data_IF_927636328847
#
_entry.id   IF_927636328847
#
_cell.length_a   1.000
_cell.length_b   1.000
_cell.length_c   1.000
_cell.angle_alpha   90.00
_cell.angle_beta   90.00
_cell.angle_gamma   90.00
#
_symmetry.space_group_name_H-M   'P 1'
#
loop_
_entity.id
_entity.type
_entity.pdbx_description
1 polymer ?
#
# COMPACT_ATOMS: atom_id res chain seq x y z
N UNK A 1 -68.91 11.79 -53.36
CA UNK A 1 -68.78 10.38 -52.80
C UNK A 1 -67.51 10.21 -52.38
N UNK A 2 -67.10 10.42 -51.08
CA UNK A 2 -65.59 10.62 -50.85
C UNK A 2 -65.24 8.69 -50.45
N UNK A 3 -64.37 7.99 -50.95
CA UNK A 3 -63.73 6.99 -50.69
C UNK A 3 -62.82 6.70 -49.39
N UNK A 4 -63.21 5.94 -48.05
CA UNK A 4 -62.60 5.65 -47.17
C UNK A 4 -61.92 4.87 -47.28
N UNK A 5 -60.68 5.42 -47.74
CA UNK A 5 -59.49 3.94 -47.05
C UNK A 5 -59.34 4.10 -46.07
N UNK A 6 -60.13 2.72 -45.29
CA UNK A 6 -59.11 2.45 -44.27
C UNK A 6 -57.71 1.45 -44.17
N UNK A 7 -57.34 2.08 -43.50
CA UNK A 7 -56.07 1.93 -43.23
C UNK A 7 -56.25 0.81 -41.98
N UNK A 8 -55.92 -0.71 -42.57
CA UNK A 8 -55.69 -1.80 -41.44
C UNK A 8 -54.26 -1.55 -40.90
N UNK A 9 -53.80 -1.30 -40.28
CA UNK A 9 -52.15 -1.62 -39.45
C UNK A 9 -52.63 -2.84 -38.79
N UNK A 10 -51.67 -3.99 -39.65
CA UNK A 10 -51.42 -5.59 -38.93
C UNK A 10 -50.63 -5.47 -37.64
N UNK A 11 -51.38 -5.54 -36.45
CA UNK A 11 -50.55 -5.47 -35.35
C UNK A 11 -49.75 -7.15 -35.48
N UNK A 12 -48.79 -7.29 -36.18
CA UNK A 12 -47.63 -8.07 -35.98
C UNK A 12 -47.38 -9.24 -34.87
N UNK A 13 -48.07 -9.90 -34.16
CA UNK A 13 -48.36 -10.63 -33.08
C UNK A 13 -46.53 -10.89 -33.05
N UNK A 14 -45.52 -10.21 -32.47
CA UNK A 14 -44.47 -10.66 -31.85
C UNK A 14 -44.94 -11.38 -30.39
N UNK A 15 -44.87 -12.95 -31.34
CA UNK A 15 -44.95 -14.32 -30.42
C UNK A 15 -43.45 -14.50 -29.17
N UNK A 16 -43.44 -14.08 -28.05
CA UNK A 16 -42.38 -14.06 -27.30
C UNK A 16 -41.76 -15.13 -27.04
N UNK A 17 -40.88 -14.59 -27.63
CA UNK A 17 -39.48 -15.34 -27.18
C UNK A 17 -39.67 -16.39 -25.81
N UNK A 18 -39.30 -17.61 -25.87
CA UNK A 18 -39.26 -18.63 -24.75
C UNK A 18 -37.73 -18.82 -24.52
N UNK A 19 -37.14 -18.57 -23.83
CA UNK A 19 -36.01 -19.42 -23.20
C UNK A 19 -36.16 -20.08 -22.18
N UNK A 20 -35.12 -21.44 -22.35
CA UNK A 20 -35.28 -22.30 -21.44
C UNK A 20 -34.11 -21.70 -20.21
N UNK A 21 -33.87 -22.35 -18.98
CA UNK A 21 -33.29 -21.50 -18.01
C UNK A 21 -31.45 -21.77 -18.61
N UNK A 22 -31.03 -22.50 -19.12
CA UNK A 22 -29.64 -22.57 -19.82
C UNK A 22 -29.77 -21.49 -20.66
N UNK A 23 -30.39 -21.19 -21.81
CA UNK A 23 -30.35 -20.70 -22.58
C UNK A 23 -30.43 -18.88 -21.83
N UNK A 24 -30.97 -18.42 -21.06
CA UNK A 24 -31.32 -16.97 -20.55
C UNK A 24 -29.91 -16.90 -19.64
N UNK A 25 -29.29 -18.01 -18.90
CA UNK A 25 -28.44 -18.06 -17.90
C UNK A 25 -26.92 -17.39 -18.94
N UNK A 26 -26.70 -18.24 -20.10
CA UNK A 26 -26.23 -18.17 -21.03
C UNK A 26 -25.61 -16.38 -21.57
N UNK A 27 -27.26 -16.18 -21.82
CA UNK A 27 -27.09 -14.74 -22.55
C UNK A 27 -27.01 -13.64 -21.38
N UNK A 28 -26.93 -13.73 -20.13
CA UNK A 28 -26.83 -13.02 -18.74
C UNK A 28 -25.27 -13.26 -19.06
N UNK A 29 -24.58 -14.43 -18.68
CA UNK A 29 -23.05 -14.28 -18.69
C UNK A 29 -22.71 -13.48 -19.53
N UNK A 30 -22.90 -13.74 -21.17
CA UNK A 30 -21.96 -12.73 -22.49
C UNK A 30 -22.73 -11.76 -21.95
N UNK A 31 -23.49 -11.30 -21.55
CA UNK A 31 -24.02 -10.15 -21.65
C UNK A 31 -22.70 -9.03 -20.21
N UNK A 32 -22.78 -9.86 -19.24
CA UNK A 32 -22.32 -9.40 -17.84
C UNK A 32 -20.36 -9.55 -18.39
N UNK A 33 -20.27 -10.36 -19.02
CA UNK A 33 -18.54 -10.54 -19.49
C UNK A 33 -18.26 -9.52 -20.49
N UNK A 34 -19.01 -9.14 -21.17
CA UNK A 34 -18.61 -8.34 -22.00
C UNK A 34 -18.83 -6.96 -21.49
N UNK A 35 -19.74 -6.55 -20.07
CA UNK A 35 -20.05 -5.60 -19.75
C UNK A 35 -18.69 -4.94 -18.88
N UNK A 36 -18.18 -6.36 -18.06
CA UNK A 36 -17.28 -5.70 -16.68
C UNK A 36 -16.11 -7.19 -17.00
N UNK A 37 -15.32 -6.75 -18.22
CA UNK A 37 -14.21 -7.51 -18.54
C UNK A 37 -13.17 -7.25 -17.64
N UNK A 38 -12.80 -6.09 -17.49
CA UNK A 38 -11.91 -5.66 -16.19
C UNK A 38 -12.88 -4.71 -14.87
N UNK A 39 -12.70 -4.89 -13.94
CA UNK A 39 -12.66 -4.54 -13.06
C UNK A 39 -12.47 -4.38 -11.52
N UNK A 40 -12.04 -3.15 -11.23
CA UNK A 40 -11.22 -3.05 -9.75
C UNK A 40 -12.58 -3.08 -8.24
N UNK A 41 -12.37 -3.40 -7.67
CA UNK A 41 -13.48 -3.63 -6.42
C UNK A 41 -13.21 -3.89 -5.57
N UNK A 42 -13.39 -3.08 -4.53
CA UNK A 42 -12.83 -3.18 -2.78
C UNK A 42 -14.14 -3.19 -2.13
N UNK A 43 -13.59 -3.78 -0.55
CA UNK A 43 -14.31 -4.20 0.31
C UNK A 43 -13.51 -5.24 1.10
N UNK A 44 -14.28 -6.31 1.96
CA UNK A 44 -13.55 -6.61 3.35
C UNK A 44 -13.79 -8.33 2.43
N UNK A 45 -13.07 -9.20 2.88
CA UNK A 45 -12.91 -10.43 2.48
C UNK A 45 -13.84 -11.08 3.99
N UNK A 46 -14.90 -12.28 3.63
CA UNK A 46 -15.58 -13.10 4.47
C UNK A 46 -15.18 -14.38 3.90
N UNK A 47 -15.84 -15.24 4.72
CA UNK A 47 -15.92 -17.05 4.46
C UNK A 47 -14.89 -17.31 3.75
N UNK A 48 -13.57 -16.74 3.99
CA UNK A 48 -12.23 -17.48 3.21
C UNK A 48 -12.33 -19.01 2.95
N UNK A 49 -12.32 -19.46 2.16
CA UNK A 49 -12.12 -21.29 1.94
C UNK A 49 -10.70 -21.62 1.22
N UNK A 50 -10.26 -22.14 1.45
CA UNK A 50 -9.44 -22.92 0.62
C UNK A 50 -9.10 -24.34 0.21
N UNK A 51 -9.80 -25.12 -0.20
CA UNK A 51 -9.97 -26.69 -0.49
C UNK A 51 -8.89 -27.21 -0.72
N UNK A 52 -8.83 -28.58 -0.68
CA UNK A 52 -7.94 -28.81 -1.92
C UNK A 52 -7.25 -28.98 -2.89
N UNK A 53 -8.35 -28.07 -3.34
CA UNK A 53 -7.92 -27.75 -4.97
C UNK A 53 -7.06 -26.43 -5.01
N UNK A 54 -6.78 -26.08 -3.74
CA UNK A 54 -5.96 -24.88 -3.44
C UNK A 54 -6.21 -23.46 -4.27
N UNK A 55 -8.04 -23.36 -4.81
CA UNK A 55 -8.03 -21.94 -5.41
C UNK A 55 -9.15 -21.64 -4.04
N UNK A 56 -9.20 -20.32 -4.11
CA UNK A 56 -9.05 -19.17 -2.66
C UNK A 56 -10.75 -19.11 -3.01
N UNK A 57 -11.80 -19.61 -2.35
CA UNK A 57 -13.79 -18.56 -2.78
C UNK A 57 -13.21 -18.18 -1.24
N UNK A 58 -13.92 -16.86 -1.41
CA UNK A 58 -14.39 -16.03 -0.42
C UNK A 58 -16.04 -15.39 -0.57
N UNK A 59 -16.23 -14.28 -0.08
CA UNK A 59 -17.19 -13.19 0.00
C UNK A 59 -16.27 -12.13 0.03
N UNK A 60 -16.75 -10.79 -1.34
CA UNK A 60 -16.09 -9.45 -0.72
C UNK A 60 -17.47 -8.84 -0.32
N UNK A 61 -17.55 -8.44 0.44
CA UNK A 61 -18.68 -7.00 1.20
C UNK A 61 -18.26 -5.82 1.56
N UNK A 62 -19.50 -5.02 0.93
CA UNK A 62 -19.44 -3.63 1.66
C UNK A 62 -20.61 -3.74 2.90
N UNK A 63 -21.02 -2.51 3.44
CA UNK A 63 -22.46 -2.30 4.05
C UNK A 63 -23.77 -2.60 3.76
N UNK A 64 -23.29 -2.41 1.84
CA UNK A 64 -25.16 -2.61 1.56
C UNK A 64 -25.06 -4.24 0.66
N UNK A 65 -24.02 -4.59 0.33
CA UNK A 65 -23.68 -5.61 -0.66
C UNK A 65 -22.77 -6.68 -0.81
N UNK A 66 -22.65 -7.82 -1.28
CA UNK A 66 -21.81 -8.62 -1.56
C UNK A 66 -21.48 -9.40 -2.41
N UNK A 67 -20.48 -9.82 -3.52
CA UNK A 67 -20.28 -10.66 -4.54
C UNK A 67 -18.97 -11.64 -4.40
N UNK A 68 -19.24 -13.02 -4.79
CA UNK A 68 -18.67 -14.27 -4.41
C UNK A 68 -17.42 -14.14 -5.31
N UNK A 69 -16.33 -14.24 -4.70
CA UNK A 69 -15.20 -14.24 -5.47
C UNK A 69 -14.36 -15.79 -5.22
N UNK A 70 -13.51 -15.85 -6.93
CA UNK A 70 -12.74 -16.85 -6.79
C UNK A 70 -11.13 -16.48 -7.06
N UNK A 71 -10.49 -17.02 -6.48
CA UNK A 71 -8.72 -16.78 -6.52
C UNK A 71 -8.32 -18.40 -7.05
N UNK A 72 -8.00 -18.50 -8.55
CA UNK A 72 -7.33 -19.91 -8.76
C UNK A 72 -6.14 -19.65 -8.07
N UNK A 73 -5.52 -20.61 -8.08
CA UNK A 73 -4.36 -21.43 -7.20
C UNK A 73 -3.11 -20.54 -8.13
N UNK A 74 -3.23 -20.49 -9.72
CA UNK A 74 -2.07 -19.83 -9.96
C UNK A 74 -2.01 -18.37 -9.88
N UNK A 75 -2.89 -17.39 -9.90
CA UNK A 75 -2.79 -16.08 -9.42
C UNK A 75 -2.14 -16.02 -7.81
N UNK A 76 -2.71 -17.07 -6.84
CA UNK A 76 -2.83 -16.71 -5.59
C UNK A 76 -1.42 -17.11 -4.83
N UNK A 77 -0.70 -18.19 -5.84
CA UNK A 77 0.75 -18.25 -5.56
C UNK A 77 1.56 -17.72 -5.62
N UNK A 78 1.30 -16.04 -6.57
CA UNK A 78 2.22 -14.76 -6.81
C UNK A 78 2.05 -13.90 -5.50
N UNK A 79 0.87 -13.88 -4.88
CA UNK A 79 0.60 -12.95 -3.81
C UNK A 79 1.72 -12.76 -3.04
N UNK A 80 1.77 -11.13 -2.61
CA UNK A 80 2.84 -11.31 -1.27
C UNK A 80 2.35 -11.33 0.20
N UNK A 81 1.00 -11.30 -0.44
CA UNK A 81 0.37 -11.70 1.40
C UNK A 81 -0.87 -12.41 1.05
N UNK A 82 -1.27 -12.95 2.83
CA UNK A 82 -1.54 -14.49 2.44
C UNK A 82 -3.40 -13.75 3.22
N UNK A 83 -4.58 -13.71 1.73
CA UNK A 83 -5.58 -12.71 2.51
C UNK A 83 -5.87 -13.67 3.63
N UNK A 84 -6.74 -12.88 4.62
CA UNK A 84 -7.74 -13.84 5.62
C UNK A 84 -9.04 -12.70 6.03
N UNK A 85 -9.84 -13.49 6.67
CA UNK A 85 -11.34 -13.21 6.64
C UNK A 85 -11.17 -11.54 7.79
N UNK A 86 -12.15 -10.91 7.04
CA UNK A 86 -11.71 -9.56 7.88
C UNK A 86 -10.97 -8.46 7.15
N UNK A 87 -10.02 -8.48 6.30
CA UNK A 87 -9.27 -8.07 5.55
C UNK A 87 -10.17 -7.17 4.50
N UNK A 88 -9.76 -5.93 4.44
CA UNK A 88 -10.13 -5.10 3.58
C UNK A 88 -9.04 -4.69 2.45
N UNK A 89 -9.74 -5.44 1.19
CA UNK A 89 -8.70 -6.02 0.03
C UNK A 89 -9.63 -4.83 -1.00
N UNK A 90 -8.52 -4.73 -2.09
CA UNK A 90 -8.90 -4.02 -3.72
C UNK A 90 -8.21 -5.02 -4.47
N UNK A 91 -9.21 -5.45 -5.27
CA UNK A 91 -9.24 -6.78 -6.35
C UNK A 91 -9.28 -6.59 -7.57
N UNK A 92 -8.42 -6.98 -8.34
CA UNK A 92 -8.81 -6.66 -9.92
C UNK A 92 -9.11 -7.94 -10.43
N UNK A 93 -9.68 -7.82 -11.30
CA UNK A 93 -10.39 -9.35 -12.16
C UNK A 93 -12.07 -8.71 -13.33
N UNK A 94 -12.54 -10.12 -13.48
CA UNK A 94 -13.77 -10.00 -14.52
C UNK A 94 -14.70 -10.88 -13.55
N UNK A 95 -15.97 -10.06 -13.60
CA UNK A 95 -17.26 -10.42 -13.64
C UNK A 95 -17.51 -11.68 -14.28
N UNK A 96 -18.14 -12.55 -13.52
CA UNK A 96 -18.73 -13.98 -14.90
C UNK A 96 -19.76 -14.59 -13.87
N UNK A 97 -20.37 -15.52 -15.17
CA UNK A 97 -21.89 -16.13 -13.82
C UNK A 97 -21.44 -17.71 -13.89
N UNK A 98 -21.05 -18.08 -12.67
CA UNK A 98 -21.37 -19.93 -12.30
C UNK A 98 -22.74 -20.45 -12.82
N UNK A 99 -22.85 -20.71 -14.45
CA UNK A 99 -23.78 -21.37 -15.40
C UNK A 99 -24.73 -22.53 -14.43
N UNK A 100 -23.94 -23.09 -13.62
CA UNK A 100 -24.85 -24.46 -13.01
C UNK A 100 -25.83 -24.08 -11.89
N UNK A 101 -25.65 -22.92 -11.47
CA UNK A 101 -26.14 -21.94 -10.43
C UNK A 101 -26.87 -20.88 -10.81
N UNK A 102 -26.35 -20.34 -11.85
CA UNK A 102 -26.94 -18.59 -12.70
C UNK A 102 -26.41 -17.53 -10.79
N UNK A 103 -25.16 -18.26 -10.64
CA UNK A 103 -24.84 -16.81 -9.85
C UNK A 103 -23.90 -16.50 -10.24
N UNK A 104 -23.98 -14.99 -10.51
CA UNK A 104 -22.67 -13.96 -10.50
C UNK A 104 -22.09 -13.89 -9.63
N UNK A 105 -20.14 -14.05 -10.20
CA UNK A 105 -18.88 -13.85 -9.40
C UNK A 105 -17.84 -13.04 -9.92
N UNK A 106 -17.20 -13.08 -9.51
CA UNK A 106 -15.40 -12.12 -9.52
C UNK A 106 -14.53 -13.37 -9.69
N UNK A 107 -13.89 -13.27 -10.54
CA UNK A 107 -12.74 -14.31 -10.87
C UNK A 107 -11.68 -13.10 -10.48
N UNK A 108 -11.18 -13.52 -9.74
CA UNK A 108 -9.98 -12.37 -8.98
C UNK A 108 -8.59 -12.56 -9.95
N UNK A 109 -7.84 -11.58 -10.58
CA UNK A 109 -6.44 -12.16 -11.46
C UNK A 109 -5.11 -11.04 -10.36
N UNK A 110 -5.83 -10.24 -9.49
CA UNK A 110 -4.92 -9.43 -8.31
C UNK A 110 -5.57 -9.20 -7.30
N UNK A 111 -5.02 -9.14 -6.18
CA UNK A 111 -5.47 -8.89 -4.80
C UNK A 111 -4.56 -7.72 -4.07
N UNK A 112 -4.65 -6.96 -3.64
CA UNK A 112 -4.09 -6.13 -3.07
C UNK A 112 -4.76 -5.91 -1.08
N UNK A 113 -3.73 -5.85 0.05
CA UNK A 113 -4.60 -5.48 0.67
C UNK A 113 -4.40 -3.61 0.74
N UNK A 114 -6.13 -2.85 1.44
CA UNK A 114 -6.48 -1.53 1.56
C UNK A 114 -5.85 -0.74 2.36
N UNK A 115 -4.91 -1.42 3.26
CA UNK A 115 -4.40 -0.34 3.77
C UNK A 115 -3.68 0.37 3.20
N UNK A 116 -2.94 0.08 1.90
CA UNK A 116 -2.22 0.88 1.42
C UNK A 116 -2.66 2.52 0.97
N UNK A 117 -4.22 2.42 0.87
CA UNK A 117 -4.85 3.46 0.06
C UNK A 117 -5.34 4.62 1.31
N UNK A 118 -5.25 3.78 2.61
CA UNK A 118 -5.19 4.82 3.69
C UNK A 118 -4.37 5.83 4.23
N UNK A 119 -2.71 4.26 3.95
CA UNK A 119 -1.76 5.47 4.66
C UNK A 119 -1.21 6.19 3.57
N UNK A 120 -1.45 6.19 1.76
CA UNK A 120 -0.99 6.64 1.34
C UNK A 120 -1.83 8.49 1.25
N UNK A 121 -3.26 8.00 1.56
CA UNK A 121 -3.73 9.15 1.56
C UNK A 121 -3.29 9.83 3.02
N UNK A 122 -3.00 9.46 4.21
CA UNK A 122 -2.56 9.99 5.51
C UNK A 122 -0.60 10.08 5.05
N UNK A 123 -0.53 10.01 4.01
CA UNK A 123 1.25 10.47 4.00
C UNK A 123 1.24 11.70 3.30
N UNK A 124 -0.05 12.00 1.77
CA UNK A 124 0.20 12.67 1.09
C UNK A 124 -0.92 13.96 2.29
N UNK A 125 -1.51 13.74 2.87
CA UNK A 125 -2.27 14.57 3.87
C UNK A 125 -0.94 15.46 4.62
N UNK A 126 -0.19 14.94 5.48
CA UNK A 126 0.73 14.62 5.96
C UNK A 126 2.13 15.77 5.42
N UNK A 127 2.31 15.21 4.52
CA UNK A 127 3.28 16.15 3.95
C UNK A 127 2.69 16.96 2.94
N UNK A 128 1.57 17.10 2.67
CA UNK A 128 0.61 18.62 2.20
C UNK A 128 0.82 19.57 3.78
N UNK A 129 0.74 19.26 4.68
CA UNK A 129 0.40 19.83 5.97
C UNK A 129 2.36 20.30 6.17
N UNK A 130 3.14 19.35 6.67
CA UNK A 130 4.23 19.82 6.87
C UNK A 130 4.59 21.00 5.59
N UNK A 131 4.58 20.33 4.17
CA UNK A 131 5.60 21.13 2.98
C UNK A 131 5.01 22.83 3.71
N UNK A 132 3.40 23.07 4.14
CA UNK A 132 3.10 24.11 4.38
C UNK A 132 3.87 25.13 5.23
N UNK A 133 4.01 24.15 6.17
CA UNK A 133 4.19 24.65 7.51
C UNK A 133 6.19 25.29 7.29
N UNK A 134 7.14 24.86 6.31
CA UNK A 134 8.15 24.76 5.58
C UNK A 134 9.06 23.73 6.19
N UNK A 135 8.70 22.73 6.95
CA UNK A 135 9.75 21.54 6.88
C UNK A 135 10.18 21.44 6.04
N UNK A 136 10.00 21.20 4.56
CA UNK A 136 11.25 20.57 3.51
C UNK A 136 11.73 21.58 3.19
N UNK A 137 11.60 22.96 3.48
CA UNK A 137 12.19 24.04 2.83
C UNK A 137 13.78 24.00 3.00
N UNK A 138 14.34 24.11 1.49
CA UNK A 138 15.88 24.17 1.08
C UNK A 138 16.52 24.99 2.43
N UNK A 139 16.13 26.09 2.67
CA UNK A 139 17.17 27.48 3.24
C UNK A 139 17.25 27.08 4.86
N UNK A 140 16.18 26.28 5.69
CA UNK A 140 16.14 25.01 6.97
C UNK A 140 17.18 23.87 6.79
N UNK A 141 17.23 23.68 5.63
CA UNK A 141 18.43 22.54 5.67
C UNK A 141 20.06 23.05 6.35
N UNK A 142 20.50 22.17 6.80
CA UNK A 142 21.99 22.37 8.12
C UNK A 142 22.92 21.68 6.96
N UNK A 143 23.97 22.26 6.48
CA UNK A 143 24.55 21.61 5.86
C UNK A 143 25.37 20.49 5.93
N UNK A 144 26.12 19.58 5.23
CA UNK A 144 25.99 18.20 6.13
C UNK A 144 27.65 18.49 5.77
N UNK A 145 28.48 18.01 6.35
CA UNK A 145 30.27 17.86 6.80
C UNK A 145 30.67 17.09 5.49
N UNK A 146 31.52 17.60 4.58
CA UNK A 146 32.21 17.01 3.26
C UNK A 146 32.83 15.81 3.97
N UNK A 147 33.55 15.60 5.20
CA UNK A 147 34.74 14.66 6.27
C UNK A 147 34.04 14.91 7.77
N UNK A 148 32.89 14.08 7.98
CA UNK A 148 32.94 14.03 8.99
C UNK A 148 33.72 12.60 10.17
N UNK A 149 33.92 13.24 11.28
CA UNK A 149 34.54 12.42 12.11
C UNK A 149 34.38 11.76 13.04
N UNK A 150 33.31 12.27 13.36
CA UNK A 150 32.25 11.46 14.66
C UNK A 150 30.12 11.55 14.11
N UNK A 151 30.17 10.38 13.81
CA UNK A 151 28.74 9.94 13.24
C UNK A 151 28.22 9.55 14.28
N UNK A 152 26.58 9.89 14.16
CA UNK A 152 25.09 9.14 15.40
C UNK A 152 24.77 8.26 14.20
N UNK A 153 24.04 7.05 14.79
CA UNK A 153 23.58 5.97 13.94
C UNK A 153 22.17 5.30 14.44
N UNK A 154 21.33 5.85 14.14
CA UNK A 154 20.44 5.84 14.88
C UNK A 154 19.46 4.57 13.83
N UNK A 155 19.26 3.17 14.41
CA UNK A 155 18.98 2.09 13.76
C UNK A 155 18.68 0.92 14.74
N UNK A 156 18.42 -0.50 14.11
CA UNK A 156 17.86 -1.84 14.51
C UNK A 156 19.38 -1.92 15.52
N UNK A 157 19.35 -2.78 16.41
CA UNK A 157 20.50 -3.08 16.47
C UNK A 157 21.10 -4.82 16.07
N UNK A 158 20.37 -5.50 15.04
CA UNK A 158 20.78 -6.57 14.83
C UNK A 158 19.97 -6.50 13.16
N UNK A 159 20.04 -5.23 12.69
CA UNK A 159 19.42 -5.63 10.98
C UNK A 159 20.61 -5.18 10.04
N UNK A 160 20.50 -5.28 9.00
CA UNK A 160 21.23 -5.45 7.95
C UNK A 160 21.80 -3.81 7.91
N UNK A 161 21.02 -3.34 7.94
CA UNK A 161 21.47 -1.65 7.48
C UNK A 161 22.94 -0.74 8.79
N UNK A 162 22.53 -1.81 9.78
CA UNK A 162 24.03 -1.40 10.78
C UNK A 162 24.76 -1.74 10.30
N UNK A 163 24.86 -3.51 9.57
CA UNK A 163 26.22 -4.21 9.44
C UNK A 163 26.40 -3.22 7.89
N UNK A 164 25.72 -2.65 7.01
CA UNK A 164 26.15 -2.07 5.87
C UNK A 164 26.79 -0.87 5.91
N UNK A 165 26.25 0.03 7.13
CA UNK A 165 27.12 1.00 7.71
C UNK A 165 28.36 1.06 8.38
N UNK A 166 28.38 -0.12 9.38
CA UNK A 166 29.66 -0.46 9.57
C UNK A 166 30.91 -1.07 8.94
N UNK A 167 30.52 -1.66 7.83
CA UNK A 167 31.69 -2.85 6.64
C UNK A 167 31.71 -1.13 5.65
N UNK A 168 30.78 -0.52 5.42
CA UNK A 168 31.46 0.76 4.43
C UNK A 168 32.12 1.94 5.00
N UNK A 169 31.71 1.99 6.22
CA UNK A 169 32.74 3.73 6.92
C UNK A 169 34.09 2.59 7.20
N UNK A 170 34.14 1.31 7.65
CA UNK A 170 35.24 0.71 7.75
C UNK A 170 36.39 0.63 6.59
N UNK A 171 35.40 0.13 5.55
CA UNK A 171 36.45 0.15 4.11
C UNK A 171 36.59 1.73 3.63
N UNK A 172 35.80 2.62 3.53
CA UNK A 172 36.34 3.91 3.42
C UNK A 172 37.17 4.38 4.12
N UNK A 173 36.76 4.76 5.79
CA UNK A 173 37.74 5.36 6.36
C UNK A 173 37.48 5.02 7.70
N UNK A 174 38.17 3.94 7.88
CA UNK A 174 38.23 3.50 9.35
C UNK A 174 38.34 5.04 10.41
N UNK A 175 39.01 5.31 10.16
CA UNK A 175 39.25 6.67 11.36
C UNK A 175 38.12 7.28 11.83
N UNK A 176 36.76 7.03 11.20
CA UNK A 176 35.68 7.55 11.25
C UNK A 176 35.20 7.01 13.07
N UNK A 177 34.73 7.72 13.83
CA UNK A 177 33.87 6.95 15.12
C UNK A 177 32.26 7.01 14.85
N UNK A 178 31.69 5.63 14.82
CA UNK A 178 30.08 5.48 14.93
C UNK A 178 30.06 5.31 16.49
N UNK A 179 29.26 6.39 16.27
CA UNK A 179 28.18 6.08 17.89
C UNK A 179 26.76 5.34 17.69
N UNK A 180 26.51 4.16 17.95
CA UNK A 180 25.30 3.61 17.57
C UNK A 180 24.06 4.02 18.82
N UNK A 181 23.05 4.27 18.42
CA UNK A 181 22.20 3.93 19.42
C UNK A 181 20.81 3.21 18.99
N UNK A 182 20.75 2.08 19.27
CA UNK A 182 19.57 1.25 18.46
C UNK A 182 18.53 1.62 19.05
N UNK A 183 17.67 1.50 18.16
CA UNK A 183 16.33 1.79 18.48
C UNK A 183 15.09 0.47 17.16
N UNK A 184 14.02 0.72 18.28
CA UNK A 184 12.78 0.03 17.40
C UNK A 184 12.61 0.81 15.67
N UNK A 185 12.95 0.17 14.87
CA UNK A 185 12.78 1.12 13.54
C UNK A 185 11.29 0.72 12.75
N UNK A 186 10.59 -0.43 13.39
CA UNK A 186 8.98 -0.86 13.12
C UNK A 186 8.68 -1.30 13.80
N UNK A 187 7.15 -1.20 13.79
CA UNK A 187 5.93 -1.58 14.91
C UNK A 187 5.75 -0.08 15.98
N UNK A 188 4.83 -0.83 16.33
CA UNK A 188 4.11 0.32 17.98
C UNK A 188 5.12 0.78 18.68
N UNK A 189 5.38 2.22 18.26
CA UNK A 189 6.22 2.32 19.59
C UNK A 189 7.20 3.18 19.13
N UNK A 190 7.78 2.89 17.51
CA UNK A 190 8.70 2.95 17.18
C UNK A 190 9.16 4.61 16.71
N UNK A 191 8.07 5.59 16.21
CA UNK A 191 8.43 6.63 16.00
C UNK A 191 8.94 7.33 17.07
N UNK A 192 8.04 6.87 18.14
CA UNK A 192 8.34 7.52 19.53
C UNK A 192 10.02 7.38 20.23
N UNK A 193 10.51 6.32 20.08
CA UNK A 193 11.85 5.22 20.36
C UNK A 193 12.70 6.57 19.09
N UNK A 194 12.36 6.76 18.34
CA UNK A 194 13.04 7.27 16.91
C UNK A 194 13.16 9.13 17.03
N UNK A 195 12.05 9.20 17.77
CA UNK A 195 12.13 10.77 18.01
C UNK A 195 13.38 11.15 19.37
N UNK A 196 12.91 10.41 20.54
CA UNK A 196 13.72 10.47 21.79
C UNK A 196 14.96 10.32 21.66
N UNK A 197 15.59 9.33 20.09
CA UNK A 197 16.83 8.65 20.19
C UNK A 197 17.37 10.29 19.10
N UNK A 198 16.70 10.40 18.28
CA UNK A 198 17.36 11.97 18.45
C UNK A 198 17.41 13.15 19.10
N UNK A 199 16.85 13.61 19.72
CA UNK A 199 16.87 14.17 21.03
C UNK A 199 18.11 13.83 21.79
N UNK A 200 18.62 12.72 22.61
CA UNK A 200 19.30 12.20 23.08
C UNK A 200 20.64 12.03 22.03
N UNK A 201 20.97 12.30 20.67
CA UNK A 201 21.96 12.72 19.67
C UNK A 201 22.34 14.00 19.68
N UNK A 202 21.23 14.35 19.56
CA UNK A 202 21.58 16.17 20.00
C UNK A 202 22.22 16.49 21.23
N UNK A 203 21.98 15.98 22.57
CA UNK A 203 22.59 16.49 23.41
C UNK A 203 24.45 15.84 23.93
N UNK A 204 24.68 15.31 22.58
CA UNK A 204 26.06 14.48 22.59
C UNK A 204 27.03 15.51 21.89
N UNK A 205 27.63 15.73 22.61
CA UNK A 205 28.73 16.69 22.14
C UNK A 205 29.75 16.35 21.14
N UNK A 206 30.01 16.68 19.59
CA UNK A 206 31.10 16.87 18.99
C UNK A 206 30.70 16.13 17.78
N UNK A 207 29.56 15.37 17.53
CA UNK A 207 28.60 14.34 16.58
C UNK A 207 28.66 15.59 15.10
N UNK A 208 29.10 15.02 14.35
CA UNK A 208 29.23 15.72 13.32
C UNK A 208 27.89 15.67 11.92
N UNK A 209 27.13 14.11 12.38
CA UNK A 209 26.22 14.19 11.52
C UNK A 209 25.40 12.94 12.02
N UNK A 210 24.29 12.80 12.02
CA UNK A 210 23.23 11.74 12.25
C UNK A 210 23.51 10.95 11.12
N UNK A 211 23.22 10.10 10.97
CA UNK A 211 22.26 8.62 9.79
C UNK A 211 21.26 7.87 11.09
N UNK A 212 19.80 8.28 10.54
CA UNK A 212 18.83 7.73 10.54
C UNK A 212 18.68 6.77 9.63
N UNK A 213 18.37 5.37 10.05
CA UNK A 213 18.28 4.77 9.18
C UNK A 213 17.78 3.22 9.37
N UNK A 214 17.12 2.46 8.15
CA UNK A 214 16.63 1.28 8.27
C UNK A 214 16.67 0.49 6.92
N UNK A 215 16.90 -0.26 6.50
CA UNK A 215 16.94 -1.41 5.74
C UNK A 215 15.32 -1.63 4.67
N UNK A 216 14.71 -1.91 3.63
CA UNK A 216 13.93 -1.98 2.72
C UNK A 216 13.13 -3.13 4.12
N UNK A 217 11.89 -2.54 3.17
CA UNK A 217 10.32 -2.87 4.30
C UNK A 217 9.25 -3.21 3.12
N UNK A 218 7.95 -3.19 3.57
CA UNK A 218 7.01 -2.79 3.00
C UNK A 218 6.25 -1.69 3.74
N UNK A 219 5.45 -0.95 3.29
CA UNK A 219 5.40 0.23 3.35
C UNK A 219 4.85 0.67 5.09
N UNK A 220 4.23 -0.16 5.83
CA UNK A 220 3.81 -0.47 6.71
C UNK A 220 4.57 -0.46 7.92
N UNK A 221 5.83 -1.25 7.27
CA UNK A 221 6.96 -1.29 7.91
C UNK A 221 7.99 -0.07 8.08
N UNK A 222 8.40 0.68 6.82
CA UNK A 222 8.46 2.05 6.85
C UNK A 222 8.02 3.23 7.59
N UNK A 223 6.62 3.24 7.88
CA UNK A 223 5.62 3.75 8.58
C UNK A 223 5.95 4.52 9.56
N UNK A 224 6.90 4.26 10.91
CA UNK A 224 7.57 4.97 11.60
C UNK A 224 8.06 6.58 11.58
N UNK A 225 8.66 6.34 10.06
CA UNK A 225 9.69 7.09 9.41
C UNK A 225 8.38 8.21 8.55
N UNK A 226 7.35 8.09 8.69
CA UNK A 226 5.79 8.90 8.13
C UNK A 226 4.95 9.61 9.09
N UNK A 227 5.89 9.22 10.49
CA UNK A 227 5.28 10.14 11.97
C UNK A 227 5.43 11.35 11.58
N UNK A 228 4.79 12.35 12.31
CA UNK A 228 4.91 13.74 12.69
C UNK A 228 5.80 13.99 13.45
N UNK A 229 5.43 13.02 14.56
CA UNK A 229 6.60 13.64 15.78
C UNK A 229 8.53 13.16 15.32
N UNK A 230 8.22 12.39 14.08
CA UNK A 230 9.84 11.57 13.88
C UNK A 230 10.00 13.45 12.63
N UNK A 231 9.37 13.48 11.75
CA UNK A 231 9.36 15.11 11.06
C UNK A 231 9.97 15.75 11.91
N UNK A 232 9.36 16.23 13.13
CA UNK A 232 9.34 17.04 13.75
C UNK A 232 10.36 16.89 14.53
N UNK A 233 10.83 15.74 15.13
CA UNK A 233 12.43 15.90 15.91
C UNK A 233 13.54 16.02 15.01
N UNK A 234 13.83 15.26 13.39
CA UNK A 234 14.41 15.46 12.20
C UNK A 234 14.50 17.16 12.52
N UNK A 235 13.40 18.01 12.15
CA UNK A 235 13.42 19.18 11.91
C UNK A 235 14.11 20.06 13.08
N UNK A 236 14.09 19.94 14.38
CA UNK A 236 14.72 20.36 15.32
C UNK A 236 16.11 20.40 15.56
N UNK A 237 16.29 18.89 14.57
CA UNK A 237 17.53 18.67 14.91
C UNK A 237 19.05 19.71 14.96
N UNK A 238 19.65 20.12 16.12
CA UNK A 238 20.84 21.37 15.42
C UNK A 238 21.89 20.44 15.32
N UNK A 239 21.92 19.05 14.79
CA UNK A 239 23.48 18.06 14.12
C UNK A 239 22.35 17.67 12.65
N UNK A 240 23.20 17.84 11.67
CA UNK A 240 22.70 17.70 10.32
C UNK A 240 22.15 15.97 10.41
N UNK A 241 21.52 15.94 9.95
CA UNK A 241 20.55 14.42 9.83
C UNK A 241 20.24 13.76 8.46
N UNK A 242 20.99 12.85 8.31
CA UNK A 242 20.75 12.30 7.06
C UNK A 242 19.85 10.80 6.78
N UNK A 243 19.06 10.53 6.15
CA UNK A 243 18.04 9.72 5.72
C UNK A 243 18.89 8.56 5.44
N UNK A 244 18.63 7.84 5.81
CA UNK A 244 18.75 6.15 4.90
C UNK A 244 17.76 5.37 5.18
N UNK A 245 16.18 5.19 4.76
CA UNK A 245 15.74 4.16 4.76
C UNK A 245 15.22 3.90 3.20
N UNK A 246 14.84 2.43 3.05
CA UNK A 246 14.38 2.28 2.13
C UNK A 246 15.43 1.93 1.02
N UNK A 247 14.97 1.62 -0.12
CA UNK A 247 16.05 2.23 -1.48
C UNK A 247 14.99 3.20 -2.50
N UNK A 248 16.11 3.52 -2.97
CA UNK A 248 16.03 4.72 -3.89
C UNK A 248 14.19 5.34 -4.48
N UNK A 249 13.39 4.18 -4.37
CA UNK A 249 12.32 4.15 -4.58
C UNK A 249 11.15 4.65 -3.27
N UNK A 250 11.33 4.33 -2.36
CA UNK A 250 10.96 4.35 -1.15
C UNK A 250 11.38 5.91 -0.52
N UNK A 251 10.25 6.82 -0.88
CA UNK A 251 10.48 8.06 -0.24
C UNK A 251 8.90 7.96 0.87
N UNK A 252 9.87 8.94 2.33
CA UNK A 252 9.67 8.93 3.06
C UNK A 252 9.12 10.21 3.87
N UNK A 253 8.68 10.69 4.69
CA UNK A 253 8.21 11.73 5.02
C UNK A 253 9.74 12.41 5.92
N UNK A 254 10.37 11.65 6.28
CA UNK A 254 11.82 11.85 7.09
C UNK A 254 12.83 12.32 6.09
N UNK A 255 12.70 11.21 4.85
CA UNK A 255 13.69 11.69 3.79
C UNK A 255 13.20 13.36 3.25
N UNK A 256 12.45 14.07 3.08
CA UNK A 256 11.61 15.36 2.71
C UNK A 256 12.49 16.49 3.99
N UNK A 257 12.62 16.15 5.03
CA UNK A 257 12.99 17.15 6.42
C UNK A 257 14.50 16.63 6.56
N UNK A 258 14.64 15.61 6.31
CA UNK A 258 15.99 15.34 6.02
C UNK A 258 16.85 16.31 5.47
N UNK A 259 18.75 16.45 6.01
CA UNK A 259 19.14 17.79 5.80
C UNK A 259 20.32 16.79 4.31
#
# INVERSE_FOLDING_TARGET
MTESQSFQMEHEKTIPRIYSVSEITGDVKSILESAFDSVWVEGEISNLRIPGSKHAYFILKDNNSQIRCVLFKGYRTGLKFQPEDGDQVLLFGRVTVYEVRGEYQLIVEHLEPRGLGALQKAFENLKNQLSREGLFDEDKKKPIPKFPWKIGVITSATGAAIRDILSITKRRNPKVSLLVYPVQVQGKGSAEEIAEALEQMNGIKKLDVIILGRGGGSIEDLWAFNEEIVARAIYKSTIPVVSAVGHEIDFTIADFVSD
#
